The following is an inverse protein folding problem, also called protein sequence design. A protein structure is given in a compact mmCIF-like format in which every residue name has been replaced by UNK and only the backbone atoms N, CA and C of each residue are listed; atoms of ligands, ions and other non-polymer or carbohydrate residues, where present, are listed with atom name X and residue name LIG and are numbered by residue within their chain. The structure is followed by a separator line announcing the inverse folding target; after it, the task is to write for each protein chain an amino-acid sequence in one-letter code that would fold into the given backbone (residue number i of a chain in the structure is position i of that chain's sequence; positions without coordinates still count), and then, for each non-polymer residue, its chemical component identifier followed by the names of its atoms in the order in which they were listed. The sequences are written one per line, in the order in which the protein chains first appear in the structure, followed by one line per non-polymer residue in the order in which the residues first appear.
data_IF_038682540295
#
_entry.id   IF_038682540295
#
_cell.length_a   1.000
_cell.length_b   1.000
_cell.length_c   1.000
_cell.angle_alpha   90.00
_cell.angle_beta   90.00
_cell.angle_gamma   90.00
#
_symmetry.space_group_name_H-M   'P 1'
#
loop_
_entity.id
_entity.type
_entity.pdbx_description
1 polymer ?
#
# COMPACT_ATOMS: atom_id res chain seq x y z
N UNK A 1 39.80 31.18 33.83
CA UNK A 1 38.44 31.88 34.72
C UNK A 1 38.26 32.93 34.56
N UNK A 2 37.30 33.85 34.56
CA UNK A 2 36.74 33.25 33.28
C UNK A 2 35.75 34.55 32.49
N UNK A 3 35.44 34.55 31.26
CA UNK A 3 34.98 35.54 30.47
C UNK A 3 33.50 35.91 30.60
N UNK A 4 32.90 37.25 31.12
CA UNK A 4 31.84 36.85 31.59
C UNK A 4 31.42 38.64 30.70
N UNK A 5 30.41 38.62 30.07
CA UNK A 5 29.37 39.34 29.69
C UNK A 5 28.99 40.51 28.66
N UNK A 6 29.46 40.38 27.91
CA UNK A 6 28.71 40.98 26.68
C UNK A 6 26.88 41.44 26.55
N UNK A 7 26.65 42.28 27.33
CA UNK A 7 25.57 42.77 27.16
C UNK A 7 25.16 43.18 25.90
N UNK A 8 24.42 42.35 24.97
CA UNK A 8 23.60 43.08 23.53
C UNK A 8 22.38 43.58 24.22
N UNK A 9 22.19 44.93 23.89
CA UNK A 9 21.11 46.00 24.14
C UNK A 9 19.93 45.32 22.66
N UNK A 10 19.37 45.19 22.71
CA UNK A 10 17.59 44.95 21.83
C UNK A 10 17.52 46.29 21.25
N UNK A 11 17.35 46.76 20.49
CA UNK A 11 17.02 47.48 19.48
C UNK A 11 15.69 47.64 18.89
N UNK A 12 15.05 48.52 19.32
CA UNK A 12 13.65 49.14 18.61
C UNK A 12 13.35 49.06 17.21
N UNK A 13 13.13 48.64 16.34
CA UNK A 13 12.81 49.49 15.04
C UNK A 13 11.18 49.03 14.62
N UNK A 14 10.42 49.77 15.16
CA UNK A 14 9.62 50.74 13.96
C UNK A 14 8.86 50.08 12.86
N UNK A 15 7.91 49.65 13.00
CA UNK A 15 6.59 49.59 12.00
C UNK A 15 6.59 50.17 10.61
N UNK A 16 6.14 50.35 9.70
CA UNK A 16 6.54 51.16 8.53
C UNK A 16 5.75 50.25 8.02
N UNK A 17 4.09 50.30 7.81
CA UNK A 17 3.46 49.82 7.12
C UNK A 17 3.03 49.44 5.81
N UNK A 18 3.55 48.44 4.96
CA UNK A 18 3.05 48.45 3.41
C UNK A 18 2.82 46.54 3.41
N UNK A 19 1.80 46.14 4.12
CA UNK A 19 1.35 44.78 3.72
C UNK A 19 0.85 44.36 2.85
N UNK A 20 1.08 44.88 1.15
CA UNK A 20 0.68 44.51 0.06
C UNK A 20 -0.12 43.32 0.32
N UNK A 21 -1.32 42.80 0.40
CA UNK A 21 -2.01 40.98 0.46
C UNK A 21 -1.66 40.56 -0.87
N UNK A 22 -0.42 40.23 -0.55
CA UNK A 22 -0.14 39.02 -0.97
C UNK A 22 -1.30 37.98 -1.63
N UNK A 23 -2.27 37.97 -2.44
CA UNK A 23 -3.06 36.47 -2.34
C UNK A 23 -2.71 35.32 -2.84
N UNK A 24 -1.97 34.63 -1.94
CA UNK A 24 -1.45 33.78 -2.22
C UNK A 24 -2.53 33.00 -2.87
N UNK A 25 -2.15 32.60 -4.51
CA UNK A 25 -3.39 31.70 -5.18
C UNK A 25 -3.18 30.68 -4.04
N UNK A 26 -4.58 30.26 -3.58
CA UNK A 26 -5.26 29.19 -2.98
C UNK A 26 -4.34 27.86 -3.88
N UNK A 27 -4.00 27.21 -3.76
CA UNK A 27 -3.62 26.37 -4.39
C UNK A 27 -5.13 25.24 -4.88
N UNK A 28 -4.62 24.00 -5.71
CA UNK A 28 -5.53 23.08 -6.24
C UNK A 28 -6.57 22.91 -4.69
N UNK A 29 -6.14 23.11 -3.31
CA UNK A 29 -6.85 23.34 -1.72
C UNK A 29 -8.36 24.30 -1.96
N UNK A 30 -7.78 25.27 -2.94
CA UNK A 30 -9.46 26.20 -2.86
C UNK A 30 -10.92 25.60 -2.93
N UNK A 31 -10.60 24.08 -3.41
CA UNK A 31 -12.07 23.91 -3.45
C UNK A 31 -12.51 23.10 -2.64
N UNK A 32 -12.52 22.36 -1.32
CA UNK A 32 -12.10 21.65 -0.33
C UNK A 32 -12.84 22.74 0.74
N UNK A 33 -14.49 22.68 0.72
CA UNK A 33 -14.99 23.57 1.85
C UNK A 33 -14.89 23.39 3.34
N UNK A 34 -14.22 22.52 3.69
CA UNK A 34 -13.74 21.67 4.72
C UNK A 34 -13.19 22.88 5.99
N UNK A 35 -13.70 22.66 7.14
CA UNK A 35 -13.28 24.10 8.13
C UNK A 35 -11.92 23.64 8.81
N UNK A 36 -11.40 24.55 9.46
CA UNK A 36 -10.30 24.01 9.95
C UNK A 36 -10.57 23.06 11.44
N UNK A 37 -11.77 23.03 11.74
CA UNK A 37 -11.92 22.35 12.92
C UNK A 37 -12.15 20.59 12.17
N UNK A 38 -12.77 20.67 10.86
CA UNK A 38 -13.05 19.45 10.18
C UNK A 38 -11.63 18.87 9.75
N UNK A 39 -10.45 19.52 9.64
CA UNK A 39 -9.29 19.64 9.11
C UNK A 39 -8.74 18.79 10.57
N UNK A 40 -8.62 19.35 11.44
CA UNK A 40 -8.20 19.33 12.89
C UNK A 40 -8.66 17.01 12.93
N UNK A 41 -9.85 17.44 12.80
CA UNK A 41 -10.10 15.87 13.31
C UNK A 41 -10.09 15.06 12.35
N UNK A 42 -9.79 15.26 10.66
CA UNK A 42 -8.96 14.52 10.11
C UNK A 42 -7.25 14.10 9.94
N UNK A 43 -6.53 14.76 10.68
CA UNK A 43 -5.38 14.81 11.41
C UNK A 43 -5.16 13.96 12.11
N UNK A 44 -6.29 14.13 13.39
CA UNK A 44 -7.03 13.66 14.63
C UNK A 44 -6.10 11.61 14.34
N UNK A 45 -7.68 11.23 13.10
CA UNK A 45 -8.19 10.19 12.81
C UNK A 45 -6.80 9.72 12.01
N UNK A 46 -6.01 10.43 11.12
CA UNK A 46 -4.99 9.86 10.54
C UNK A 46 -3.71 9.46 11.74
N UNK A 47 -3.74 9.97 12.56
CA UNK A 47 -2.71 9.98 13.87
C UNK A 47 -3.01 8.30 14.25
N UNK A 48 -4.48 8.67 15.25
CA UNK A 48 -5.05 7.09 15.55
C UNK A 48 -4.73 6.17 14.89
N UNK A 49 -4.83 6.05 13.19
CA UNK A 49 -4.80 5.07 12.81
C UNK A 49 -3.31 4.84 12.54
N UNK A 50 -2.16 5.88 12.11
CA UNK A 50 -0.64 5.81 12.27
C UNK A 50 -0.44 4.53 13.97
N UNK A 51 -0.75 5.12 14.83
CA UNK A 51 -1.14 4.30 16.04
C UNK A 51 -0.85 3.07 16.08
N UNK A 52 -2.21 3.13 15.96
CA UNK A 52 -3.17 1.59 15.38
C UNK A 52 -2.53 0.51 14.40
N UNK A 53 -1.59 1.31 13.50
CA UNK A 53 -0.65 0.20 12.39
C UNK A 53 0.90 -0.17 12.97
N UNK A 54 1.39 0.46 13.56
CA UNK A 54 2.03 0.38 14.72
C UNK A 54 1.90 -0.50 15.87
N UNK A 55 0.66 -0.28 16.28
CA UNK A 55 0.76 -1.77 17.76
C UNK A 55 0.18 -2.83 17.42
N UNK A 56 -0.41 -2.89 15.82
CA UNK A 56 -0.98 -4.06 15.01
C UNK A 56 0.27 -4.38 13.95
N UNK A 57 1.54 -4.14 14.53
CA UNK A 57 2.38 -4.40 13.21
C UNK A 57 2.94 -5.89 13.12
N UNK A 58 2.54 -6.33 13.81
CA UNK A 58 2.81 -8.25 13.65
C UNK A 58 1.78 -8.19 12.84
N UNK A 59 0.50 -8.33 13.10
CA UNK A 59 -0.52 -8.96 12.56
C UNK A 59 -0.93 -8.09 11.31
N UNK A 60 -0.60 -7.59 11.20
CA UNK A 60 0.00 -6.44 9.47
C UNK A 60 0.69 -7.49 8.45
N UNK A 61 1.90 -7.88 9.26
CA UNK A 61 2.56 -8.88 8.79
C UNK A 61 2.39 -9.79 8.23
N UNK A 62 1.68 -10.40 9.17
CA UNK A 62 0.52 -11.90 9.26
C UNK A 62 -0.14 -12.17 7.92
N UNK A 63 -0.23 -13.11 6.98
CA UNK A 63 -0.40 -13.27 5.02
C UNK A 63 -1.77 -13.50 6.02
N UNK A 64 -2.34 -14.50 6.86
CA UNK A 64 -3.86 -14.94 7.41
C UNK A 64 -4.82 -14.22 8.29
N UNK A 65 -3.87 -12.66 8.43
CA UNK A 65 -4.81 -11.57 8.98
C UNK A 65 -5.80 -11.00 8.26
N UNK A 66 -6.91 -10.42 8.32
CA UNK A 66 -7.69 -9.73 8.17
C UNK A 66 -7.24 -7.87 8.66
N UNK A 67 -6.19 -7.59 9.16
CA UNK A 67 -6.13 -6.70 9.37
C UNK A 67 -5.38 -5.43 8.65
N UNK A 68 -4.93 -5.63 7.34
CA UNK A 68 -3.98 -5.22 6.51
C UNK A 68 -5.13 -4.70 5.78
N UNK A 69 -6.32 -5.62 5.21
CA UNK A 69 -7.15 -5.31 4.43
C UNK A 69 -8.36 -4.00 5.65
N UNK A 70 -8.28 -4.14 6.37
CA UNK A 70 -9.41 -3.47 7.11
C UNK A 70 -8.56 -1.73 7.21
N UNK A 71 -7.13 -2.15 7.44
CA UNK A 71 -6.65 -0.58 8.00
C UNK A 71 -6.35 -0.02 6.49
N UNK A 72 -6.04 -0.76 5.59
CA UNK A 72 -6.15 -0.48 3.87
C UNK A 72 -7.13 0.47 3.39
N UNK A 73 -8.62 -0.33 3.84
CA UNK A 73 -9.88 0.24 3.50
C UNK A 73 -10.05 1.12 4.07
N UNK A 74 -10.05 2.03 5.92
CA UNK A 74 -9.93 2.46 6.33
C UNK A 74 -9.03 3.85 6.16
N UNK A 75 -8.21 3.71 6.00
CA UNK A 75 -7.07 4.41 4.72
C UNK A 75 -7.72 4.98 3.59
N UNK A 76 -8.09 4.20 2.70
CA UNK A 76 -8.78 4.35 1.53
C UNK A 76 -10.10 5.55 1.91
N UNK A 77 -10.70 5.24 2.57
CA UNK A 77 -11.63 6.06 2.99
C UNK A 77 -11.47 7.74 3.40
N UNK A 78 -10.38 7.79 4.36
CA UNK A 78 -10.35 8.47 5.13
C UNK A 78 -9.55 10.04 3.87
N UNK A 79 -9.01 9.12 3.17
CA UNK A 79 -7.89 10.01 1.68
C UNK A 79 -9.36 10.73 0.59
N UNK A 80 -10.51 10.64 1.20
CA UNK A 80 -11.72 11.22 0.46
C UNK A 80 -11.48 13.18 1.11
N UNK A 81 -10.97 12.90 2.40
CA UNK A 81 -11.00 13.99 3.07
C UNK A 81 -9.87 14.64 3.33
N UNK A 82 -8.46 14.03 2.82
CA UNK A 82 -7.15 14.58 2.51
C UNK A 82 -6.94 15.91 1.68
N UNK A 83 -7.68 16.90 2.10
CA UNK A 83 -6.99 18.28 1.07
C UNK A 83 -5.92 18.60 1.08
N UNK A 84 -5.41 18.84 2.62
CA UNK A 84 -4.01 20.10 2.42
C UNK A 84 -2.79 19.12 2.70
N UNK A 85 -1.92 19.71 2.03
CA UNK A 85 -0.57 18.75 2.29
C UNK A 85 0.18 18.28 3.60
N UNK A 86 -0.91 18.74 4.84
CA UNK A 86 -0.44 19.02 5.92
C UNK A 86 -1.02 17.56 6.39
N UNK A 87 -2.05 17.09 5.62
CA UNK A 87 -2.84 16.01 6.07
C UNK A 87 -2.27 15.01 5.00
N UNK A 88 -2.32 15.55 4.00
CA UNK A 88 -1.23 14.23 2.57
C UNK A 88 0.07 14.05 3.19
N UNK A 89 0.80 14.65 3.93
CA UNK A 89 1.79 14.02 4.85
C UNK A 89 1.52 13.10 6.15
N UNK A 90 0.65 13.37 6.61
CA UNK A 90 0.58 12.27 7.57
C UNK A 90 -0.03 11.06 6.73
N UNK A 91 -1.24 11.11 5.75
CA UNK A 91 -1.50 9.94 4.97
C UNK A 91 0.06 9.58 4.85
N UNK A 92 0.50 9.67 3.99
CA UNK A 92 2.08 9.53 3.67
C UNK A 92 2.52 8.39 4.29
N UNK A 93 2.44 8.82 5.80
CA UNK A 93 3.19 7.88 7.06
C UNK A 93 2.78 6.74 7.11
N UNK A 94 0.98 6.43 6.59
CA UNK A 94 0.49 5.56 6.84
C UNK A 94 0.56 4.65 6.03
N UNK A 95 0.84 5.20 4.44
CA UNK A 95 1.27 4.16 3.52
C UNK A 95 2.68 3.54 4.06
N UNK A 96 3.39 4.34 4.35
CA UNK A 96 4.92 3.76 4.90
C UNK A 96 5.02 2.79 5.59
N UNK A 97 4.17 2.80 6.86
CA UNK A 97 4.02 1.73 7.58
C UNK A 97 3.24 0.54 6.80
N UNK A 98 2.08 0.74 6.33
CA UNK A 98 1.83 -0.60 5.15
C UNK A 98 2.50 -1.06 4.30
N UNK A 99 3.29 -0.12 3.28
CA UNK A 99 4.26 -0.80 2.89
C UNK A 99 5.79 -1.73 3.57
N UNK A 100 5.82 -1.20 4.36
CA UNK A 100 6.42 -2.11 5.58
C UNK A 100 6.01 -3.34 6.22
N UNK A 101 4.62 -3.54 6.39
CA UNK A 101 4.18 -4.73 6.32
C UNK A 101 3.72 -5.51 5.30
N UNK A 102 3.53 -4.81 4.19
CA UNK A 102 3.53 -6.00 2.40
C UNK A 102 4.69 -6.22 2.41
N UNK A 103 6.02 -5.47 2.70
CA UNK A 103 7.44 -6.20 2.12
C UNK A 103 7.44 -7.10 2.92
N UNK A 104 7.11 -7.30 4.51
CA UNK A 104 7.01 -8.35 5.24
C UNK A 104 6.57 -9.42 4.99
N UNK A 105 5.30 -9.42 4.79
CA UNK A 105 4.64 -10.13 4.22
C UNK A 105 5.36 -11.03 2.25
N UNK A 106 5.37 -10.05 1.48
CA UNK A 106 6.02 -10.52 0.94
C UNK A 106 7.10 -11.57 0.90
N UNK A 107 8.43 -11.01 1.71
CA UNK A 107 9.44 -11.82 2.46
C UNK A 107 9.07 -13.56 3.03
N UNK A 108 8.01 -12.94 3.74
CA UNK A 108 6.85 -14.57 4.11
C UNK A 108 6.42 -15.21 3.13
N UNK A 109 6.00 -14.54 2.03
CA UNK A 109 5.62 -15.14 1.39
C UNK A 109 6.68 -16.13 0.31
N UNK A 110 8.08 -15.27 0.11
CA UNK A 110 9.28 -15.61 -0.98
C UNK A 110 9.69 -16.90 0.08
N UNK A 111 9.92 -16.70 1.54
CA UNK A 111 10.83 -17.95 2.50
C UNK A 111 9.44 -18.84 2.69
N UNK A 112 8.26 -18.70 2.23
CA UNK A 112 7.19 -19.76 2.01
C UNK A 112 7.70 -21.11 1.12
N UNK A 113 7.78 -22.15 1.70
CA UNK A 113 7.89 -23.37 -0.14
C UNK A 113 6.55 -23.66 -0.58
N UNK A 114 5.77 -22.47 -0.28
CA UNK A 114 4.73 -22.55 -1.39
C UNK A 114 4.72 -23.01 -2.57
N UNK A 115 5.54 -22.29 -2.90
CA UNK A 115 6.35 -22.40 -4.74
C UNK A 115 7.63 -23.81 -4.72
N UNK A 116 7.80 -24.48 -3.59
CA UNK A 116 9.06 -25.89 -3.84
C UNK A 116 7.65 -26.81 -3.80
N UNK A 117 6.88 -27.24 -5.46
CA UNK A 117 6.70 -28.67 -5.41
C UNK A 117 7.85 -29.44 -5.78
N UNK A 118 7.61 -30.58 -4.72
CA UNK A 118 8.30 -31.84 -4.66
C UNK A 118 7.95 -32.28 -6.05
N UNK A 119 9.12 -32.30 -6.76
CA UNK A 119 8.90 -33.15 -8.44
C UNK A 119 8.38 -34.15 -8.58
N UNK A 120 9.10 -35.12 -7.44
CA UNK A 120 8.68 -36.58 -7.66
C UNK A 120 6.79 -36.66 -6.96
N UNK A 121 6.77 -35.86 -6.44
CA UNK A 121 5.13 -35.97 -5.85
C UNK A 121 4.07 -34.99 -6.95
N UNK A 122 4.58 -34.39 -7.66
CA UNK A 122 3.93 -33.33 -8.86
C UNK A 122 3.77 -34.58 -9.62
N UNK A 123 4.77 -35.32 -10.17
CA UNK A 123 4.86 -36.72 -10.87
C UNK A 123 4.02 -37.49 -10.88
N UNK A 124 4.20 -37.86 -9.26
CA UNK A 124 3.44 -39.29 -9.23
C UNK A 124 2.15 -38.76 -9.16
N UNK A 125 1.43 -38.07 -8.72
CA UNK A 125 0.38 -37.07 -9.16
C UNK A 125 -0.25 -37.04 -9.77
N UNK A 126 -0.05 -36.17 -10.58
CA UNK A 126 -0.48 -36.11 -13.13
C UNK A 126 -0.03 -37.64 -13.04
N UNK A 127 0.76 -38.68 -13.08
CA UNK A 127 0.90 -39.95 -13.00
C UNK A 127 -0.77 -40.54 -12.69
N UNK A 128 -1.28 -40.36 -11.46
CA UNK A 128 -2.39 -40.51 -11.37
C UNK A 128 -3.47 -40.23 -11.74
N UNK A 129 -3.41 -39.46 -12.49
CA UNK A 129 -4.81 -38.60 -12.97
C UNK A 129 -4.65 -39.09 -14.76
N UNK A 130 -3.64 -38.98 -14.76
CA UNK A 130 -3.29 -38.89 -16.82
C UNK A 130 -2.79 -40.32 -17.06
N UNK A 131 -3.33 -41.64 -16.25
CA UNK A 131 -3.20 -42.69 -16.96
C UNK A 131 -4.69 -43.10 -18.30
N UNK A 132 -3.88 -43.88 -19.10
CA UNK A 132 -5.23 -43.78 -19.97
C UNK A 132 -5.97 -45.05 -19.43
N UNK A 133 -6.97 -45.30 -19.23
CA UNK A 133 -8.26 -46.45 -18.85
C UNK A 133 -7.72 -47.93 -20.07
N UNK A 134 -7.48 -47.45 -21.23
CA UNK A 134 -7.01 -48.93 -22.22
C UNK A 134 -5.90 -49.57 -21.68
N UNK A 135 -4.61 -48.56 -21.15
CA UNK A 135 -3.60 -49.16 -20.95
C UNK A 135 -2.81 -48.43 -19.76
N UNK A 136 -2.67 -49.16 -18.81
CA UNK A 136 -2.32 -48.50 -17.13
C UNK A 136 -0.71 -48.35 -17.34
N UNK A 137 -0.06 -48.25 -18.29
CA UNK A 137 1.82 -48.30 -18.48
C UNK A 137 1.45 -47.14 -19.31
N UNK A 138 0.17 -46.72 -19.92
CA UNK A 138 0.71 -45.62 -21.21
C UNK A 138 0.41 -44.46 -20.38
N UNK A 139 0.97 -42.92 -20.42
CA UNK A 139 1.10 -41.88 -20.08
C UNK A 139 -0.12 -41.09 -21.10
N UNK A 140 -1.60 -40.46 -20.54
CA UNK A 140 -2.41 -39.65 -21.54
C UNK A 140 -1.91 -38.54 -21.53
N UNK A 141 -1.19 -37.69 -22.05
CA UNK A 141 -0.92 -36.31 -23.20
C UNK A 141 -1.62 -35.52 -23.02
N UNK A 142 -3.04 -36.29 -23.63
CA UNK A 142 -4.27 -35.43 -24.44
C UNK A 142 -4.63 -34.49 -23.02
N UNK A 143 -5.16 -35.83 -21.96
CA UNK A 143 -5.71 -35.47 -20.32
C UNK A 143 -4.68 -34.04 -19.62
N UNK A 144 -3.20 -34.42 -19.76
CA UNK A 144 -2.73 -33.37 -19.30
C UNK A 144 -2.72 -32.21 -20.01
N UNK A 145 -3.11 -32.29 -21.37
CA UNK A 145 -2.73 -31.12 -22.05
C UNK A 145 -4.39 -29.96 -21.88
N UNK A 146 -5.67 -31.09 -21.71
CA UNK A 146 -6.54 -29.99 -21.21
C UNK A 146 -6.18 -29.51 -19.88
N UNK A 147 -5.96 -30.16 -18.99
CA UNK A 147 -5.54 -30.08 -17.59
C UNK A 147 -5.11 -28.51 -17.58
N UNK A 148 -3.55 -28.39 -18.28
CA UNK A 148 -2.80 -27.48 -18.07
C UNK A 148 -3.22 -26.22 -19.21
N UNK A 149 -3.95 -26.35 -20.19
CA UNK A 149 -5.01 -25.38 -21.21
C UNK A 149 -5.38 -24.80 -20.18
N UNK A 150 -6.52 -25.46 -18.93
CA UNK A 150 -7.76 -24.19 -18.47
C UNK A 150 -6.79 -23.24 -17.38
N UNK A 151 -5.66 -23.74 -17.13
CA UNK A 151 -4.99 -22.65 -16.40
C UNK A 151 -4.18 -21.38 -17.12
N UNK A 152 -4.27 -21.77 -18.69
CA UNK A 152 -3.55 -20.65 -19.49
C UNK A 152 -5.51 -19.84 -20.30
N UNK A 153 -6.53 -20.54 -19.70
CA UNK A 153 -7.53 -19.98 -20.43
C UNK A 153 -8.59 -19.32 -19.24
N UNK A 154 -7.86 -19.07 -18.18
CA UNK A 154 -8.53 -18.66 -17.02
C UNK A 154 -7.47 -17.59 -17.09
N UNK A 155 -8.01 -16.59 -18.04
CA UNK A 155 -7.57 -14.83 -17.50
C UNK A 155 -7.74 -14.64 -15.88
N UNK A 156 -6.65 -14.70 -15.38
CA UNK A 156 -6.82 -13.91 -13.95
C UNK A 156 -7.44 -12.43 -14.13
N UNK A 157 -8.94 -12.19 -13.93
CA UNK A 157 -9.34 -10.93 -13.69
C UNK A 157 -8.40 -9.39 -13.37
N UNK A 158 -7.02 -10.34 -12.44
CA UNK A 158 -5.74 -9.03 -12.16
C UNK A 158 -5.71 -8.56 -13.25
N UNK A 159 -5.22 -8.76 -14.33
CA UNK A 159 -4.95 -8.56 -15.87
C UNK A 159 -5.70 -7.09 -16.13
N UNK A 160 -6.80 -6.91 -15.85
CA UNK A 160 -7.57 -5.95 -15.91
C UNK A 160 -7.34 -4.78 -14.50
N UNK A 161 -7.08 -5.30 -13.43
CA UNK A 161 -7.12 -4.07 -12.58
C UNK A 161 -5.31 -3.66 -11.71
N UNK A 162 -4.17 -4.47 -12.81
CA UNK A 162 -2.86 -4.05 -12.20
C UNK A 162 -2.29 -3.91 -13.82
N UNK A 163 -1.77 -2.63 -14.07
CA UNK A 163 -0.55 -2.80 -14.92
C UNK A 163 -0.38 -3.26 -16.25
N UNK A 164 -0.81 -2.19 -17.11
CA UNK A 164 -0.11 -1.18 -18.13
C UNK A 164 -0.86 -0.34 -18.61
N UNK A 165 -0.32 0.86 -18.63
CA UNK A 165 -1.20 1.63 -19.02
C UNK A 165 -1.55 1.06 -20.64
N UNK A 166 -3.16 2.02 -21.16
CA UNK A 166 -3.13 1.75 -22.36
C UNK A 166 -2.06 2.26 -23.52
N UNK A 167 -1.41 1.58 -23.71
CA UNK A 167 -1.09 1.89 -25.14
C UNK A 167 -2.04 2.30 -25.83
N UNK A 168 -1.75 3.70 -26.28
CA UNK A 168 -2.88 4.03 -27.56
C UNK A 168 -1.67 3.67 -28.69
N UNK A 169 -2.01 2.30 -29.24
CA UNK A 169 -1.23 2.66 -30.92
C UNK A 169 -2.25 2.76 -31.59
N UNK A 170 -1.86 4.09 -32.19
CA UNK A 170 -2.34 4.63 -33.40
C UNK A 170 -1.34 3.94 -34.61
#
# INVERSE_FOLDING_TARGET
MGSSGKKRRRATSANSDDDVPTQRTIGFLAQSQLSEKDRRHVRYKERELLQSLKENASDLATLSSDTFDVHTQELDHMYEHVCYPREANLDASNLDELNVAVTKQSQALGSSDLTKYETTELIRATREVCVKESQPQDFDWHALGNAAGACFRSVPEIVSCTSFGLMDTE
#
